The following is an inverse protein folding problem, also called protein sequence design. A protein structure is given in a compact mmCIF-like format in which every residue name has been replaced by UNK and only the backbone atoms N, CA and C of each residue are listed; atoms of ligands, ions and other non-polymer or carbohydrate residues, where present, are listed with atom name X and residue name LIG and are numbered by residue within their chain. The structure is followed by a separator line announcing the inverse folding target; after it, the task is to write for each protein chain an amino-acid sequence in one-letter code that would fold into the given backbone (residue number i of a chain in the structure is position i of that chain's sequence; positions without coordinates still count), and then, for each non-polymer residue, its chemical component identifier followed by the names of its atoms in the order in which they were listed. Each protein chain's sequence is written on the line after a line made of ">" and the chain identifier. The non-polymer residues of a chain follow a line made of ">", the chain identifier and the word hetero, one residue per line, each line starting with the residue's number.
data_IF_855178112598
#
_entry.id   IF_855178112598
#
_cell.length_a   1.000
_cell.length_b   1.000
_cell.length_c   1.000
_cell.angle_alpha   90.00
_cell.angle_beta   90.00
_cell.angle_gamma   90.00
#
_symmetry.space_group_name_H-M   'P 1'
#
loop_
_entity.id
_entity.type
_entity.pdbx_description
1 polymer ?
#
# COMPACT_ATOMS: atom_id res chain seq x y z
N UNK A 1 8.51 13.31 31.78
CA UNK A 1 7.81 12.40 31.32
C UNK A 1 8.95 12.33 29.85
N UNK A 2 9.83 11.57 29.86
CA UNK A 2 10.52 11.34 28.52
C UNK A 2 9.72 11.02 27.39
N UNK A 3 9.07 12.01 25.88
CA UNK A 3 8.63 11.46 24.80
C UNK A 3 9.47 10.82 24.17
N UNK A 4 9.40 9.42 24.25
CA UNK A 4 9.69 8.68 23.67
C UNK A 4 9.14 8.50 22.19
N UNK A 5 9.69 9.69 20.94
CA UNK A 5 8.88 9.19 20.09
C UNK A 5 9.96 8.44 18.87
N UNK A 6 9.35 7.64 18.17
CA UNK A 6 10.13 6.70 17.31
C UNK A 6 10.02 7.05 15.63
N UNK A 7 10.98 6.65 14.86
CA UNK A 7 10.80 6.94 13.85
C UNK A 7 10.17 5.86 12.35
N UNK A 8 9.91 5.49 11.28
CA UNK A 8 9.54 4.83 10.57
C UNK A 8 10.62 3.26 10.67
N UNK A 9 11.40 3.46 10.65
CA UNK A 9 12.61 2.33 10.45
C UNK A 9 12.20 1.63 12.71
N UNK A 10 12.27 2.01 13.26
CA UNK A 10 11.82 1.35 14.34
C UNK A 10 10.52 1.13 14.62
N UNK A 11 9.54 1.85 13.93
CA UNK A 11 8.15 1.20 13.77
C UNK A 11 8.17 0.04 13.09
N UNK A 12 8.89 -0.15 12.25
CA UNK A 12 8.80 -1.11 11.27
C UNK A 12 9.49 -2.40 12.25
N UNK A 13 9.87 -1.99 12.96
CA UNK A 13 10.83 -3.53 13.91
C UNK A 13 10.19 -3.72 14.94
N UNK A 14 9.13 -2.41 15.30
CA UNK A 14 7.99 -2.73 16.59
C UNK A 14 6.79 -3.59 15.86
N UNK A 15 6.61 -3.75 14.53
CA UNK A 15 5.89 -4.53 14.78
C UNK A 15 6.36 -5.66 13.70
N UNK A 16 7.45 -5.84 13.41
CA UNK A 16 8.01 -7.14 12.50
C UNK A 16 8.09 -6.98 11.11
N UNK A 17 7.70 -6.15 11.33
CA UNK A 17 8.03 -5.17 9.25
C UNK A 17 9.04 -5.10 8.32
N UNK A 18 8.46 -4.86 7.14
CA UNK A 18 9.50 -4.67 6.21
C UNK A 18 10.04 -2.70 6.32
N UNK A 19 10.77 -2.26 6.56
CA UNK A 19 10.83 -0.65 6.81
C UNK A 19 10.69 -0.04 5.76
N UNK A 20 11.29 -0.47 4.24
CA UNK A 20 11.17 0.04 2.84
C UNK A 20 9.51 -0.20 2.11
N UNK A 21 8.81 -0.88 2.80
CA UNK A 21 7.11 -1.23 2.61
C UNK A 21 6.41 -0.37 3.31
N UNK A 22 6.86 -0.36 4.61
CA UNK A 22 5.98 0.45 5.63
C UNK A 22 6.08 1.95 5.41
N UNK A 23 6.96 2.49 5.23
CA UNK A 23 7.55 3.83 4.20
C UNK A 23 6.89 3.48 3.29
N UNK A 24 6.51 3.36 2.21
CA UNK A 24 5.92 2.95 1.04
C UNK A 24 4.29 3.10 1.43
N UNK A 25 3.77 2.80 2.24
CA UNK A 25 2.47 2.33 2.87
C UNK A 25 2.36 3.59 3.67
N UNK A 26 3.13 4.20 4.29
CA UNK A 26 2.72 5.49 5.18
C UNK A 26 2.52 6.64 4.52
N UNK A 27 3.50 6.83 2.96
CA UNK A 27 2.97 8.16 2.28
C UNK A 27 2.22 7.55 0.99
N UNK A 28 1.36 6.56 1.21
CA UNK A 28 0.28 6.20 0.54
C UNK A 28 -1.05 5.95 0.89
N UNK A 29 -1.19 5.99 2.34
CA UNK A 29 -2.20 5.73 3.02
C UNK A 29 -1.62 6.52 4.73
N UNK A 30 -1.45 7.62 4.98
CA UNK A 30 -1.10 8.01 6.54
C UNK A 30 -2.02 7.81 7.32
N UNK A 31 -3.23 7.73 7.01
CA UNK A 31 -4.67 7.64 8.26
C UNK A 31 -4.76 6.31 8.48
N UNK A 32 -3.63 5.76 7.88
CA UNK A 32 -3.75 4.06 8.19
C UNK A 32 -2.76 4.09 9.65
N UNK A 33 -2.37 4.98 9.81
CA UNK A 33 -0.81 4.80 10.85
C UNK A 33 -1.28 5.35 11.83
N UNK A 34 -0.41 5.11 12.74
CA UNK A 34 -0.34 6.40 14.42
C UNK A 34 -0.24 7.73 13.89
N UNK A 35 -0.79 8.88 14.76
CA UNK A 35 -0.53 10.04 14.29
C UNK A 35 1.39 10.33 14.49
N UNK A 36 1.57 10.82 13.22
CA UNK A 36 2.68 11.23 13.05
C UNK A 36 2.89 12.75 13.23
N UNK A 37 4.84 13.39 14.08
CA UNK A 37 4.68 14.66 14.40
C UNK A 37 5.67 15.05 13.49
N UNK A 38 5.74 16.08 13.37
CA UNK A 38 7.54 16.32 12.44
C UNK A 38 8.03 17.58 13.22
N UNK A 39 9.34 17.16 13.76
CA UNK A 39 10.33 17.62 14.68
C UNK A 39 10.94 18.79 13.45
N UNK A 40 11.26 19.86 14.11
CA UNK A 40 12.11 20.96 13.32
C UNK A 40 13.69 20.11 13.37
N UNK A 41 13.99 20.09 12.35
CA UNK A 41 15.45 19.82 12.18
C UNK A 41 15.73 18.03 12.26
N UNK A 42 14.80 17.39 12.21
CA UNK A 42 14.47 15.77 12.07
C UNK A 42 13.91 15.59 10.26
N UNK A 43 14.64 14.42 9.65
CA UNK A 43 14.41 14.28 8.47
C UNK A 43 13.29 12.82 8.81
N UNK A 44 11.99 13.28 8.44
CA UNK A 44 11.08 12.06 8.27
C UNK A 44 10.13 12.48 9.67
N UNK A 45 8.88 11.89 9.33
CA UNK A 45 7.82 11.46 10.51
C UNK A 45 8.28 10.92 11.66
N UNK A 46 8.44 11.39 13.25
CA UNK A 46 8.04 10.79 14.34
C UNK A 46 7.43 10.12 14.78
N UNK A 47 6.84 9.25 15.31
CA UNK A 47 5.59 8.69 16.02
C UNK A 47 5.97 8.52 17.52
N UNK A 48 4.76 9.46 18.92
CA UNK A 48 5.36 9.01 19.97
C UNK A 48 4.89 7.53 20.23
N UNK A 49 5.06 6.78 21.54
CA UNK A 49 5.17 5.27 21.55
C UNK A 49 3.48 5.13 22.23
N UNK A 50 3.03 6.10 22.90
CA UNK A 50 1.50 6.15 23.40
C UNK A 50 1.24 5.64 22.45
N UNK A 51 0.88 6.62 21.42
CA UNK A 51 0.35 6.43 19.75
C UNK A 51 0.33 5.51 19.11
N UNK A 52 1.27 5.05 18.97
CA UNK A 52 1.67 3.45 18.38
C UNK A 52 1.27 2.56 19.46
N UNK A 53 1.45 2.39 20.91
CA UNK A 53 0.62 1.52 21.73
C UNK A 53 -0.65 1.26 21.37
N UNK A 54 -1.46 2.59 21.41
CA UNK A 54 -3.00 2.65 21.25
C UNK A 54 -3.41 1.88 20.03
N UNK A 55 -2.43 2.86 18.86
CA UNK A 55 -2.94 2.20 17.33
C UNK A 55 -2.87 0.77 17.68
N UNK A 56 -2.06 -0.10 18.06
CA UNK A 56 -1.67 -1.48 17.94
C UNK A 56 -3.14 -2.53 18.99
N UNK A 57 -3.15 -1.62 19.84
CA UNK A 57 -4.50 -2.21 20.31
C UNK A 57 -5.79 -1.87 19.77
N UNK A 58 -6.15 -1.15 19.23
CA UNK A 58 -6.95 -1.16 18.23
C UNK A 58 -7.10 -2.15 17.29
N UNK A 59 -6.43 -2.41 16.75
CA UNK A 59 -6.13 -3.10 15.74
C UNK A 59 -5.94 -4.56 16.26
N UNK A 60 -5.63 -4.54 17.22
CA UNK A 60 -5.92 -6.50 18.35
C UNK A 60 -7.57 -6.95 18.35
N UNK A 61 -8.30 -5.70 18.25
CA UNK A 61 -9.70 -5.83 18.51
C UNK A 61 -10.03 -7.05 17.37
N UNK A 62 -10.78 -7.83 17.09
CA UNK A 62 -11.16 -8.29 15.98
C UNK A 62 -12.31 -7.74 15.27
N UNK A 63 -12.23 -6.55 13.82
CA UNK A 63 -13.07 -5.97 13.68
C UNK A 63 -13.95 -7.17 12.67
N UNK A 64 -14.87 -6.89 12.76
CA UNK A 64 -15.48 -8.21 12.37
C UNK A 64 -15.62 -8.29 10.64
N UNK A 65 -15.21 -9.10 9.91
CA UNK A 65 -14.58 -8.95 8.38
C UNK A 65 -16.05 -7.77 7.71
N UNK A 66 -15.53 -6.58 6.69
CA UNK A 66 -16.79 -6.16 5.80
C UNK A 66 -16.82 -7.25 5.02
N UNK A 67 -18.04 -7.17 4.60
CA UNK A 67 -19.01 -7.69 3.62
C UNK A 67 -17.40 -7.91 2.35
N UNK A 68 -17.20 -8.81 1.76
CA UNK A 68 -16.08 -8.95 0.92
C UNK A 68 -16.74 -8.15 -0.42
N UNK A 69 -16.03 -6.69 -0.64
CA UNK A 69 -16.49 -6.08 -2.17
C UNK A 69 -15.87 -6.81 -2.78
N UNK A 70 -15.77 -7.31 -4.02
CA UNK A 70 -14.54 -8.02 -4.93
C UNK A 70 -13.69 -7.05 -5.54
N UNK A 71 -12.64 -7.15 -5.62
CA UNK A 71 -11.31 -6.69 -5.96
C UNK A 71 -11.29 -6.69 -7.13
N UNK A 72 -11.74 -5.10 -7.82
CA UNK A 72 -11.64 -5.10 -8.92
C UNK A 72 -10.15 -5.06 -10.12
N UNK A 73 -10.35 -6.39 -10.63
CA UNK A 73 -9.15 -7.23 -11.08
C UNK A 73 -8.34 -6.21 -12.04
N UNK A 74 -7.42 -5.04 -11.58
CA UNK A 74 -7.12 -4.15 -12.36
C UNK A 74 -6.32 -4.72 -13.73
N UNK A 75 -7.21 -4.32 -14.56
CA UNK A 75 -6.59 -4.32 -16.12
C UNK A 75 -5.70 -5.24 -16.73
N UNK A 76 -6.22 -5.82 -17.67
CA UNK A 76 -4.96 -6.71 -18.11
C UNK A 76 -4.05 -5.81 -18.71
N UNK A 77 -2.91 -6.45 -18.29
CA UNK A 77 -1.53 -6.21 -18.74
C UNK A 77 -1.13 -6.58 -20.57
N UNK A 78 -1.22 -6.17 -21.53
CA UNK A 78 -0.65 -6.55 -22.89
C UNK A 78 -1.06 -7.73 -23.54
N UNK A 79 -1.73 -7.22 -24.30
CA UNK A 79 -2.75 -8.18 -25.42
C UNK A 79 -1.17 -9.56 -25.40
N UNK A 80 -1.17 -11.08 -25.14
CA UNK A 80 -0.70 -11.99 -25.57
C UNK A 80 -0.38 -12.24 -26.97
N UNK A 81 0.82 -12.83 -27.25
CA UNK A 81 1.15 -12.63 -28.87
C UNK A 81 0.05 -13.97 -29.79
N UNK A 82 -0.87 -14.35 -28.85
CA UNK A 82 -1.93 -14.96 -29.81
C UNK A 82 -2.73 -14.02 -30.21
N UNK A 83 -3.36 -13.16 -29.55
CA UNK A 83 -4.10 -12.04 -29.63
C UNK A 83 -3.58 -10.99 -31.07
N UNK A 84 -2.31 -10.66 -30.82
CA UNK A 84 -1.55 -9.94 -31.87
C UNK A 84 -1.36 -10.60 -33.38
N UNK A 85 -1.59 -11.64 -33.29
CA UNK A 85 -1.54 -13.02 -34.64
C UNK A 85 -2.77 -12.91 -35.00
N UNK A 86 -3.68 -13.29 -34.43
CA UNK A 86 -5.24 -13.52 -34.98
C UNK A 86 -5.74 -12.15 -35.14
N UNK A 87 -5.40 -11.13 -35.17
CA UNK A 87 -5.75 -9.73 -35.46
C UNK A 87 -4.97 -9.62 -36.98
N UNK A 88 -4.06 -10.10 -37.17
CA UNK A 88 -3.20 -10.45 -38.79
C UNK A 88 -4.12 -10.96 -39.81
N UNK A 89 -4.65 -12.31 -39.03
CA UNK A 89 -5.35 -13.06 -40.15
C UNK A 89 -6.57 -12.50 -40.42
N UNK A 90 -7.02 -11.70 -40.14
CA UNK A 90 -8.45 -11.16 -40.56
C UNK A 90 -8.50 -10.14 -41.03
N UNK A 91 -7.63 -9.70 -41.95
CA UNK A 91 -7.53 -8.32 -42.78
C UNK A 91 -6.57 -8.51 -44.06
N UNK A 92 -6.88 -10.04 -45.04
CA UNK A 92 -6.27 -10.06 -46.42
C UNK A 92 -7.12 -10.84 -46.82
N UNK A 93 -8.45 -10.30 -47.32
CA UNK A 93 -9.17 -10.96 -48.43
C UNK A 93 -10.53 -9.99 -48.14
N UNK A 94 -10.86 -9.49 -49.46
CA UNK A 94 -10.64 -8.96 -50.84
C UNK A 94 -10.96 -7.31 -51.44
N UNK A 95 -10.60 -7.17 -52.05
CA UNK A 95 -10.66 -5.97 -53.11
C UNK A 95 -10.63 -6.75 -54.32
N UNK A 96 -11.72 -5.83 -55.48
CA UNK A 96 -12.13 -6.17 -56.78
C UNK A 96 -13.04 -7.35 -56.72
N UNK A 97 -13.81 -7.08 -57.83
CA UNK A 97 -14.13 -6.18 -58.84
C UNK A 97 -15.45 -5.53 -58.57
#
# INVERSE_FOLDING_TARGET
>A
MDILAIDLPELAAAIRGNPRSLRNAFYLRPQDFPPAIYLPGTRGPRFLLSDVQAWLEVRKTPVPPPPATPKSQGRPRKASAAQIARARQGQGEGGVS
#
